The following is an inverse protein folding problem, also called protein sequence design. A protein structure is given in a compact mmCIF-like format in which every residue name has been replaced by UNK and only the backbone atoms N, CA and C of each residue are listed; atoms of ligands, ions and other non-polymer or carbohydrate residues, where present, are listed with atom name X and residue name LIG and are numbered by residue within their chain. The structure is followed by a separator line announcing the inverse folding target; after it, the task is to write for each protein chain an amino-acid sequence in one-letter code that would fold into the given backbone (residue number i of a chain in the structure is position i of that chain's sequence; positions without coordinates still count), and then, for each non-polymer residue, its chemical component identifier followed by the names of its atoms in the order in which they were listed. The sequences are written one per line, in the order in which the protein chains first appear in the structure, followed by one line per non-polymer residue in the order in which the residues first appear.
data_IF_233078416653
#
_entry.id   IF_233078416653
#
_cell.length_a   1.000
_cell.length_b   1.000
_cell.length_c   1.000
_cell.angle_alpha   90.00
_cell.angle_beta   90.00
_cell.angle_gamma   90.00
#
_symmetry.space_group_name_H-M   'P 1'
#
loop_
_entity.id
_entity.type
_entity.pdbx_description
1 polymer ?
#
# COMPACT_ATOMS: atom_id res chain seq x y z
N UNK A 1 5.59 -11.88 -18.00
CA UNK A 1 4.66 -12.52 -16.98
C UNK A 1 4.11 -11.07 -16.10
N UNK A 2 3.54 -10.38 -15.94
CA UNK A 2 3.49 -9.25 -15.12
C UNK A 2 3.01 -9.09 -13.88
N UNK A 3 3.49 -9.42 -13.25
CA UNK A 3 3.29 -9.74 -11.98
C UNK A 3 2.56 -7.81 -11.35
N UNK A 4 1.32 -7.90 -10.66
CA UNK A 4 0.67 -6.56 -10.62
C UNK A 4 1.05 -6.30 -8.74
N UNK A 5 1.55 -5.39 -8.30
CA UNK A 5 1.88 -4.80 -6.89
C UNK A 5 0.81 -3.19 -6.67
N UNK A 6 0.35 -3.71 -5.42
CA UNK A 6 -0.70 -2.61 -5.41
C UNK A 6 0.05 -2.12 -3.82
N UNK A 7 0.39 -1.49 -3.36
CA UNK A 7 0.28 -0.43 -1.73
C UNK A 7 -1.20 -0.36 -1.58
N UNK A 8 -1.32 -0.33 0.00
CA UNK A 8 -2.77 0.10 0.21
C UNK A 8 -2.39 0.54 1.49
N UNK A 9 -3.00 1.31 2.36
CA UNK A 9 -3.24 2.26 3.44
C UNK A 9 -4.36 2.98 4.02
N UNK A 10 -4.36 3.12 5.16
CA UNK A 10 -5.40 3.77 6.06
C UNK A 10 -5.56 4.56 6.63
N UNK A 11 -6.46 5.32 6.97
CA UNK A 11 -6.49 5.93 8.29
C UNK A 11 -7.79 5.58 9.79
N UNK A 12 -6.61 5.68 10.32
CA UNK A 12 -7.47 4.73 11.66
C UNK A 12 -8.58 5.66 12.65
N UNK A 13 -9.75 5.49 11.73
CA UNK A 13 -10.62 6.52 12.12
C UNK A 13 -11.35 6.27 13.53
N UNK A 14 -10.75 5.09 14.22
CA UNK A 14 -11.67 4.57 15.43
C UNK A 14 -10.29 4.77 15.96
N UNK A 15 -9.12 4.60 15.92
CA UNK A 15 -7.82 4.53 16.76
C UNK A 15 -7.62 2.94 17.50
N UNK A 16 -8.03 2.36 16.14
CA UNK A 16 -7.47 0.75 16.51
C UNK A 16 -5.73 0.90 16.52
N UNK A 17 -4.92 2.01 16.16
CA UNK A 17 -3.76 1.88 15.65
C UNK A 17 -3.35 1.10 14.47
N UNK A 18 -4.08 1.63 13.85
CA UNK A 18 -4.05 1.17 12.03
C UNK A 18 -3.03 1.76 11.07
N UNK A 19 -1.88 2.09 11.70
CA UNK A 19 -0.73 3.23 11.31
C UNK A 19 -0.16 1.75 10.14
N UNK A 20 -0.23 1.44 9.59
CA UNK A 20 0.39 0.90 8.53
C UNK A 20 0.19 0.83 7.21
N UNK A 21 1.06 0.46 6.35
CA UNK A 21 0.96 -0.09 4.38
C UNK A 21 1.50 -1.19 4.18
N UNK A 22 0.34 -1.60 3.09
CA UNK A 22 0.56 -3.15 2.88
C UNK A 22 0.87 -3.06 1.39
N UNK A 23 1.34 -4.34 1.29
CA UNK A 23 1.95 -4.53 0.04
C UNK A 23 1.65 -5.59 -0.82
N UNK A 24 0.78 -5.84 -1.39
CA UNK A 24 -0.13 -6.77 -2.11
C UNK A 24 0.49 -7.60 -3.38
N UNK A 25 1.32 -8.61 -3.50
CA UNK A 25 1.46 -9.01 -4.86
C UNK A 25 0.98 -10.00 -5.40
N UNK A 26 0.33 -10.00 -6.84
CA UNK A 26 -0.71 -10.47 -7.72
C UNK A 26 0.11 -11.52 -8.77
N UNK A 27 -0.52 -12.37 -9.53
CA UNK A 27 0.48 -12.70 -10.56
C UNK A 27 -1.06 -12.39 -11.53
N UNK A 28 -0.54 -12.37 -12.76
CA UNK A 28 -1.53 -12.16 -13.65
C UNK A 28 -2.79 -12.59 -14.07
N UNK A 29 -2.85 -13.48 -13.11
CA UNK A 29 -4.61 -14.16 -13.06
C UNK A 29 -5.35 -13.37 -11.97
N UNK A 30 -4.41 -12.45 -11.28
CA UNK A 30 -5.29 -12.26 -10.31
C UNK A 30 -5.26 -13.10 -8.60
N UNK A 31 -4.15 -13.61 -8.59
CA UNK A 31 -4.29 -14.66 -7.53
C UNK A 31 -3.34 -14.11 -6.57
N UNK A 32 -3.41 -13.86 -5.50
CA UNK A 32 -2.69 -13.04 -4.06
C UNK A 32 -1.37 -14.60 -4.24
N UNK A 33 -0.38 -13.95 -4.25
CA UNK A 33 0.90 -14.24 -4.39
C UNK A 33 1.91 -13.79 -2.88
N UNK A 34 2.04 -12.69 -2.66
CA UNK A 34 2.77 -12.79 -1.16
C UNK A 34 1.36 -11.32 -0.77
N UNK A 35 2.10 -11.14 0.88
CA UNK A 35 1.81 -9.70 1.41
C UNK A 35 2.67 -9.57 2.31
N UNK A 36 2.80 -8.03 2.35
CA UNK A 36 4.10 -7.64 3.07
C UNK A 36 3.55 -6.55 3.61
N UNK A 37 3.85 -6.20 5.56
CA UNK A 37 3.12 -5.25 5.99
C UNK A 37 4.09 -4.20 6.22
N UNK A 38 3.59 -3.14 6.62
CA UNK A 38 5.06 -2.57 7.04
C UNK A 38 4.28 -1.12 8.24
N UNK A 39 4.37 -1.22 9.46
CA UNK A 39 4.03 0.00 10.54
C UNK A 39 4.75 1.30 9.94
N UNK A 40 3.65 2.43 10.29
CA UNK A 40 3.63 3.53 9.60
C UNK A 40 3.81 4.59 11.20
N UNK A 41 4.65 5.56 11.05
CA UNK A 41 4.59 6.36 12.14
C UNK A 41 3.22 7.25 12.48
N UNK A 42 2.11 7.44 11.16
CA UNK A 42 0.85 7.98 10.69
C UNK A 42 0.05 7.28 10.12
N UNK A 43 -0.75 7.64 10.08
CA UNK A 43 -1.71 7.65 9.26
C UNK A 43 -1.35 7.93 7.69
N UNK A 44 -2.28 7.43 6.47
CA UNK A 44 -2.65 8.01 4.91
C UNK A 44 -1.21 8.38 3.78
N UNK A 45 -1.61 8.22 2.73
CA UNK A 45 -0.37 8.31 1.76
C UNK A 45 0.91 8.33 2.38
N UNK A 46 1.17 10.11 2.90
CA UNK A 46 2.44 10.39 3.04
C UNK A 46 3.47 9.62 4.10
N UNK A 47 3.19 8.91 5.10
CA UNK A 47 3.65 8.55 5.75
C UNK A 47 3.56 6.98 5.28
N UNK A 48 3.08 6.59 4.62
CA UNK A 48 3.16 5.28 3.77
C UNK A 48 4.05 5.14 3.02
N UNK A 49 4.74 6.57 1.90
CA UNK A 49 5.38 6.74 1.17
C UNK A 49 6.83 6.81 1.38
N UNK A 50 6.48 7.47 2.57
CA UNK A 50 8.00 7.82 3.47
C UNK A 50 8.40 6.35 4.25
N UNK A 51 7.64 5.40 4.63
CA UNK A 51 8.11 3.97 5.33
C UNK A 51 8.61 3.07 4.06
N UNK A 52 7.41 3.08 3.00
CA UNK A 52 8.01 2.29 2.09
C UNK A 52 9.06 3.10 0.92
N UNK A 53 9.46 4.09 0.64
CA UNK A 53 10.96 4.61 0.41
C UNK A 53 12.36 4.39 1.01
N UNK A 54 11.61 4.26 2.61
CA UNK A 54 12.60 3.50 3.41
C UNK A 54 12.99 2.05 3.48
N UNK A 55 12.45 1.27 3.24
CA UNK A 55 12.18 -0.41 3.77
C UNK A 55 12.39 -0.77 2.03
N UNK A 56 11.59 -0.44 1.20
CA UNK A 56 11.91 -0.65 -0.02
C UNK A 56 12.02 0.29 -1.17
N UNK A 57 14.00 0.60 -1.36
CA UNK A 57 13.82 2.40 -2.26
C UNK A 57 13.38 2.06 -3.27
N UNK A 58 13.60 0.15 -3.83
CA UNK A 58 13.60 0.22 -5.20
C UNK A 58 12.34 -0.03 -5.74
N UNK A 59 11.09 0.24 -4.73
CA UNK A 59 9.85 0.00 -5.13
C UNK A 59 9.46 1.29 -5.14
N UNK A 60 8.55 2.03 -6.08
CA UNK A 60 8.51 2.69 -6.65
C UNK A 60 6.77 2.82 -7.11
N UNK A 61 5.83 3.69 -6.40
CA UNK A 61 4.27 3.91 -7.07
C UNK A 61 3.99 4.35 -8.18
N UNK A 62 3.66 3.83 -9.22
CA UNK A 62 3.47 3.86 -10.53
C UNK A 62 1.99 4.93 -11.07
N UNK A 63 1.29 4.72 -10.17
CA UNK A 63 0.30 5.53 -10.29
C UNK A 63 -0.32 6.13 -8.93
N UNK A 64 -1.34 7.58 -9.36
CA UNK A 64 -1.84 8.00 -7.89
C UNK A 64 -2.09 7.23 -6.84
N UNK A 65 -2.09 7.88 -5.45
CA UNK A 65 -2.95 7.15 -4.44
C UNK A 65 -4.18 7.30 -4.78
N UNK A 66 -5.38 6.49 -4.77
CA UNK A 66 -6.87 6.44 -5.22
C UNK A 66 -7.50 6.35 -3.56
N UNK A 67 -7.81 7.34 -3.42
CA UNK A 67 -9.13 7.92 -2.18
C UNK A 67 -10.31 6.90 -2.65
N UNK A 68 -10.92 6.01 -1.22
CA UNK A 68 -12.10 5.13 -0.97
C UNK A 68 -12.31 5.21 -0.10
N UNK A 69 -13.31 5.15 0.57
CA UNK A 69 -14.31 4.54 1.97
C UNK A 69 -15.09 3.52 1.87
N UNK A 70 -14.51 2.78 2.89
CA UNK A 70 -15.07 1.16 3.29
C UNK A 70 -16.35 1.56 3.75
N UNK A 71 -17.31 0.08 3.15
CA UNK A 71 -18.46 0.47 4.03
C UNK A 71 -18.37 0.70 5.39
N UNK A 72 -17.32 0.09 6.16
CA UNK A 72 -17.65 0.82 7.58
C UNK A 72 -16.94 2.07 7.87
N UNK A 73 -16.80 2.99 7.02
CA UNK A 73 -16.45 4.57 7.27
C UNK A 73 -14.92 4.36 7.09
N UNK A 74 -14.31 3.74 6.87
CA UNK A 74 -12.96 3.91 7.20
C UNK A 74 -12.41 4.52 6.03
N UNK A 75 -11.22 5.07 5.62
CA UNK A 75 -10.91 5.89 4.50
C UNK A 75 -9.63 5.45 4.40
N UNK A 76 -9.27 4.84 3.37
CA UNK A 76 -8.18 3.96 2.23
C UNK A 76 -7.98 4.45 1.19
N UNK A 77 -6.62 4.38 1.14
CA UNK A 77 -6.20 4.52 -0.31
C UNK A 77 -5.16 3.11 -0.83
N UNK A 78 -5.01 3.11 -2.49
CA UNK A 78 -4.65 1.96 -2.97
C UNK A 78 -3.97 3.15 -4.15
N UNK A 79 -2.60 1.99 -4.55
CA UNK A 79 -1.81 2.64 -5.50
C UNK A 79 -1.16 1.60 -6.13
N UNK A 80 -1.14 1.24 -7.03
CA UNK A 80 -0.31 0.34 -8.02
C UNK A 80 1.19 1.16 -8.24
N UNK A 81 2.29 -0.09 -8.24
CA UNK A 81 3.62 -0.06 -7.68
C UNK A 81 4.70 -1.02 -8.66
N UNK A 82 5.35 -0.91 -8.41
CA UNK A 82 6.25 -1.82 -9.43
C UNK A 82 7.67 -1.63 -8.66
N UNK A 83 8.43 -2.65 -8.48
CA UNK A 83 9.93 -2.33 -8.53
C UNK A 83 10.70 -1.90 -9.92
N UNK A 84 11.90 -1.05 -9.41
CA UNK A 84 12.62 -0.57 -10.71
C UNK A 84 13.42 -2.33 -10.96
N UNK A 85 13.35 -2.23 -12.04
CA UNK A 85 14.59 -3.71 -13.26
C UNK A 85 16.07 -3.28 -12.75
N UNK A 86 16.92 -3.97 -12.09
CA UNK A 86 17.97 -3.84 -11.80
C UNK A 86 19.08 -3.04 -13.11
#
# INVERSE_FOLDING_TARGET
MSERTTLMCYNDNHGYGWRHVDLFVHDSEGRELNWVHWQAPADGPDAADEVTARVEPRLKRTSEWRHAVSAGGVDYWEADAAWEDE
#
